data_IF_841415282023
#
_entry.id   IF_841415282023
#
_cell.length_a   1.000
_cell.length_b   1.000
_cell.length_c   1.000
_cell.angle_alpha   90.00
_cell.angle_beta   90.00
_cell.angle_gamma   90.00
#
_symmetry.space_group_name_H-M   'P 1'
#
loop_
_entity.id
_entity.type
_entity.pdbx_description
1 polymer ?
#
# COMPACT_ATOMS: atom_id res chain seq x y z
N UNK A 1 -42.16 -0.51 35.03
CA UNK A 1 -40.81 -1.43 34.97
C UNK A 1 -40.35 -1.30 33.60
N UNK A 2 -39.52 -0.22 33.42
CA UNK A 2 -38.88 0.48 32.58
C UNK A 2 -37.40 -0.67 32.12
N UNK A 3 -37.24 -1.31 30.94
CA UNK A 3 -36.09 -1.83 30.78
C UNK A 3 -35.24 -1.39 29.92
N UNK A 4 -34.70 -0.36 30.14
CA UNK A 4 -33.45 0.39 29.68
C UNK A 4 -32.37 -0.71 29.17
N UNK A 5 -31.98 -0.61 27.74
CA UNK A 5 -31.25 -1.73 26.78
C UNK A 5 -30.29 -0.77 26.46
N UNK A 6 -29.01 -0.73 26.58
CA UNK A 6 -28.14 -0.12 26.42
C UNK A 6 -27.85 0.64 24.84
N UNK A 7 -27.87 1.79 24.46
CA UNK A 7 -26.93 1.98 23.60
C UNK A 7 -25.17 1.62 23.33
N UNK A 8 -24.67 1.06 22.80
CA UNK A 8 -23.56 0.50 22.58
C UNK A 8 -23.06 1.52 22.08
N UNK A 9 -22.45 2.74 22.82
CA UNK A 9 -21.69 3.20 21.66
C UNK A 9 -20.28 3.68 20.97
N UNK A 10 -20.75 2.98 19.53
CA UNK A 10 -19.68 3.16 18.48
C UNK A 10 -18.69 4.09 18.23
N UNK A 11 -18.43 4.99 19.40
CA UNK A 11 -17.84 6.37 19.05
C UNK A 11 -16.47 5.96 20.36
N UNK A 12 -16.06 5.05 20.45
CA UNK A 12 -14.92 4.88 21.37
C UNK A 12 -13.79 3.95 20.41
N UNK A 13 -13.33 4.43 19.05
CA UNK A 13 -12.79 4.07 18.25
C UNK A 13 -11.09 4.86 18.12
N UNK A 14 -11.55 6.45 18.62
CA UNK A 14 -10.54 7.33 17.64
C UNK A 14 -9.87 8.09 18.51
N UNK A 15 -10.31 8.27 19.91
CA UNK A 15 -9.64 9.22 21.01
C UNK A 15 -8.91 8.85 21.72
N UNK A 16 -8.00 8.07 21.39
CA UNK A 16 -6.68 7.82 22.28
C UNK A 16 -5.61 7.66 21.53
N UNK A 17 -5.22 8.82 20.69
CA UNK A 17 -4.07 9.09 20.04
C UNK A 17 -3.49 10.49 20.04
N UNK A 18 -3.67 11.45 21.41
CA UNK A 18 -3.40 12.86 21.90
C UNK A 18 -2.45 12.81 22.96
N UNK A 19 -1.60 11.74 22.88
CA UNK A 19 0.13 12.42 23.92
C UNK A 19 1.42 12.50 23.13
N UNK A 20 1.80 13.61 22.87
CA UNK A 20 2.84 13.40 22.26
C UNK A 20 3.56 13.35 21.25
N UNK A 21 4.17 13.88 20.14
CA UNK A 21 4.93 14.18 18.93
C UNK A 21 4.08 14.41 17.97
N UNK A 22 4.12 15.15 17.06
CA UNK A 22 3.51 15.26 15.49
C UNK A 22 4.20 14.38 14.96
N UNK A 23 3.63 13.07 15.37
CA UNK A 23 3.43 12.14 13.98
C UNK A 23 3.71 12.46 12.91
N UNK A 24 4.63 12.22 12.20
CA UNK A 24 4.80 13.04 10.86
C UNK A 24 4.35 11.86 9.74
N UNK A 25 3.00 12.34 9.43
CA UNK A 25 1.95 11.57 8.26
C UNK A 25 3.53 11.21 7.17
N UNK A 26 3.00 9.46 6.98
CA UNK A 26 3.81 9.11 6.22
C UNK A 26 2.91 8.53 5.12
N UNK A 27 3.04 8.80 3.68
CA UNK A 27 2.21 8.42 2.42
C UNK A 27 3.35 7.91 1.54
N UNK A 28 2.64 6.61 0.56
CA UNK A 28 3.72 6.08 0.14
C UNK A 28 3.46 7.10 -1.62
N UNK A 29 4.27 7.24 -1.49
CA UNK A 29 4.80 7.99 -3.20
C UNK A 29 3.82 7.31 -4.50
N UNK A 30 3.47 5.86 -4.60
CA UNK A 30 3.19 5.18 -5.64
C UNK A 30 1.99 4.78 -5.08
N UNK A 31 1.28 4.55 -4.02
CA UNK A 31 -0.31 4.33 -4.26
C UNK A 31 -0.80 5.33 -3.26
N UNK A 32 -0.37 6.13 -2.74
CA UNK A 32 -0.89 7.50 -2.22
C UNK A 32 -1.72 6.73 -0.27
N UNK A 33 -1.30 5.77 -0.39
CA UNK A 33 -1.83 5.40 1.37
C UNK A 33 -0.97 5.61 2.15
N UNK A 34 -1.38 5.78 3.56
CA UNK A 34 -0.69 6.18 4.58
C UNK A 34 0.04 4.82 4.59
N UNK A 35 1.36 5.13 5.42
CA UNK A 35 1.86 3.92 6.19
C UNK A 35 2.13 4.51 7.47
N UNK A 36 2.62 3.37 8.36
CA UNK A 36 3.16 3.72 9.58
C UNK A 36 5.11 4.30 9.55
N UNK A 37 5.85 4.10 10.17
CA UNK A 37 7.14 4.41 10.10
C UNK A 37 8.04 3.01 9.59
N UNK A 38 7.38 1.84 9.57
CA UNK A 38 7.72 0.76 9.17
C UNK A 38 7.50 -0.06 7.48
N UNK A 39 6.71 1.49 7.11
CA UNK A 39 6.52 0.95 5.71
C UNK A 39 5.03 0.32 5.52
N UNK A 40 4.31 -0.12 6.66
CA UNK A 40 3.22 -0.57 6.05
C UNK A 40 2.01 -0.11 6.60
N UNK A 41 1.27 -0.36 5.50
CA UNK A 41 0.00 0.35 4.83
C UNK A 41 -1.18 0.85 6.37
N UNK A 42 -1.49 2.24 6.90
CA UNK A 42 -2.40 1.94 8.07
C UNK A 42 -4.02 2.61 7.72
N UNK A 43 -4.39 2.78 6.37
CA UNK A 43 -5.46 3.15 5.40
C UNK A 43 -5.50 2.40 4.27
N UNK A 44 -6.47 1.36 4.63
CA UNK A 44 -7.07 0.96 3.35
C UNK A 44 -7.81 1.77 2.20
N UNK A 45 -7.46 3.32 2.51
CA UNK A 45 -8.34 4.13 1.23
C UNK A 45 -7.19 4.73 0.60
N UNK A 46 -6.66 4.82 -0.77
CA UNK A 46 -5.95 5.91 -1.67
C UNK A 46 -6.86 7.25 -0.76
N UNK A 47 -4.96 8.19 -1.04
CA UNK A 47 -5.81 9.64 -0.42
C UNK A 47 -5.19 10.45 -1.44
N UNK A 48 -5.89 11.58 -1.34
CA UNK A 48 -5.05 12.47 -2.50
C UNK A 48 -3.16 12.91 -1.87
N UNK A 49 -2.77 13.23 -3.30
CA UNK A 49 -1.39 14.09 -2.39
C UNK A 49 -1.43 14.81 -0.95
N UNK A 50 -0.59 14.31 0.32
CA UNK A 50 -0.25 15.31 1.22
C UNK A 50 0.49 15.69 1.27
N UNK A 51 0.97 16.89 0.78
CA UNK A 51 2.40 17.93 1.30
C UNK A 51 2.78 17.69 2.31
N UNK A 52 1.96 17.92 3.04
CA UNK A 52 2.68 17.96 4.89
C UNK A 52 3.63 16.76 5.23
N UNK A 53 3.36 15.12 4.46
CA UNK A 53 3.44 14.22 4.68
C UNK A 53 4.69 13.99 3.97
N UNK A 54 5.57 13.09 4.78
CA UNK A 54 6.88 12.56 4.56
C UNK A 54 6.33 11.57 3.27
N UNK A 55 7.08 11.27 2.28
CA UNK A 55 6.57 10.48 1.03
C UNK A 55 8.00 9.18 0.76
N UNK A 56 7.32 8.44 0.61
CA UNK A 56 8.54 6.67 0.53
C UNK A 56 8.03 5.75 -0.21
N UNK A 57 8.02 4.34 -0.59
CA UNK A 57 7.67 3.32 -0.68
C UNK A 57 7.07 2.23 0.22
N UNK A 58 6.26 2.08 0.28
CA UNK A 58 5.46 1.05 1.04
C UNK A 58 5.84 -0.36 0.89
N UNK A 59 5.93 -1.02 1.92
CA UNK A 59 6.24 -2.37 1.55
C UNK A 59 5.34 -3.59 0.73
N UNK A 60 4.75 -3.30 0.42
CA UNK A 60 3.68 -3.89 -0.65
C UNK A 60 3.91 -3.07 -2.30
N UNK A 61 4.26 -2.38 -1.95
CA UNK A 61 4.69 -1.32 -3.46
C UNK A 61 5.76 -1.63 -4.00
N UNK A 62 6.55 -2.12 -2.49
CA UNK A 62 8.21 -2.00 -2.88
C UNK A 62 8.42 -3.71 -3.38
N UNK A 63 7.76 -4.24 -2.67
CA UNK A 63 7.53 -5.79 -3.31
C UNK A 63 7.25 -6.21 -4.80
N UNK A 64 6.40 -5.32 -4.88
CA UNK A 64 5.62 -5.44 -6.07
C UNK A 64 6.55 -5.30 -7.03
N UNK A 65 7.37 -4.26 -6.98
CA UNK A 65 8.76 -3.58 -7.60
C UNK A 65 9.85 -4.68 -7.77
N UNK A 66 10.02 -5.21 -6.68
CA UNK A 66 11.33 -6.12 -6.79
C UNK A 66 10.65 -7.43 -7.40
N UNK A 67 9.36 -7.65 -7.45
CA UNK A 67 9.34 -9.01 -8.28
C UNK A 67 8.58 -8.68 -9.80
N UNK A 68 8.68 -7.29 -10.19
CA UNK A 68 8.50 -6.71 -10.83
C UNK A 68 10.01 -6.61 -12.16
N UNK A 69 11.22 -6.09 -11.01
CA UNK A 69 11.84 -5.80 -11.62
C UNK A 69 13.12 -6.72 -11.01
N UNK A 70 13.04 -7.88 -10.73
CA UNK A 70 14.04 -8.83 -10.59
C UNK A 70 13.22 -10.28 -10.92
N UNK A 71 14.18 -10.85 -11.43
CA UNK A 71 13.88 -12.35 -11.72
C UNK A 71 14.50 -13.37 -10.72
N UNK A 72 13.58 -14.46 -10.33
CA UNK A 72 15.24 -15.49 -9.73
C UNK A 72 14.32 -16.17 -10.52
N UNK A 73 16.22 -16.24 -10.48
CA UNK A 73 16.98 -17.60 -11.60
C UNK A 73 16.99 -18.95 -11.06
N UNK A 74 17.20 -19.88 -11.85
CA UNK A 74 17.48 -21.40 -11.83
C UNK A 74 18.42 -21.54 -10.24
N UNK A 75 19.22 -20.49 -9.81
CA UNK A 75 19.90 -20.79 -8.78
C UNK A 75 19.64 -20.13 -7.52
N UNK A 76 18.18 -19.32 -7.97
CA UNK A 76 18.04 -18.96 -6.64
C UNK A 76 18.08 -17.57 -6.41
N UNK A 77 19.02 -17.13 -6.91
CA UNK A 77 19.30 -15.70 -7.01
C UNK A 77 18.82 -14.28 -7.54
N UNK A 78 18.21 -13.18 -7.23
CA UNK A 78 17.63 -12.30 -7.89
C UNK A 78 18.41 -11.33 -8.82
N UNK A 79 18.28 -11.72 -9.73
CA UNK A 79 18.82 -10.85 -11.17
C UNK A 79 17.95 -9.91 -11.86
N UNK A 80 18.76 -8.50 -11.83
CA UNK A 80 17.77 -7.60 -12.64
C UNK A 80 17.51 -7.90 -13.80
N UNK A 81 16.21 -7.52 -14.26
CA UNK A 81 15.83 -8.11 -15.46
C UNK A 81 15.83 -6.61 -16.50
N UNK A 82 16.35 -7.01 -17.99
CA UNK A 82 16.71 -5.64 -18.78
C UNK A 82 15.39 -5.00 -19.05
N UNK A 83 15.48 -3.11 -19.37
CA UNK A 83 14.25 -2.71 -19.29
C UNK A 83 13.16 -3.33 -20.75
N UNK A 84 14.05 -4.15 -21.76
CA UNK A 84 13.33 -4.92 -23.08
C UNK A 84 12.28 -5.71 -22.68
N UNK A 85 13.07 -6.75 -21.20
CA UNK A 85 12.45 -8.13 -20.93
C UNK A 85 11.27 -7.32 -19.99
N UNK A 86 11.27 -6.30 -18.86
CA UNK A 86 10.62 -5.33 -18.43
C UNK A 86 9.17 -5.07 -19.19
N UNK A 87 9.28 -4.22 -20.22
CA UNK A 87 8.43 -4.06 -21.28
C UNK A 87 7.83 -4.74 -21.94
N UNK A 88 8.41 -6.09 -22.41
CA UNK A 88 7.68 -7.43 -23.12
C UNK A 88 6.94 -7.65 -21.82
N UNK A 89 6.98 -7.95 -20.57
CA UNK A 89 6.25 -8.53 -19.79
C UNK A 89 4.53 -7.70 -19.42
N UNK A 90 4.66 -6.22 -19.50
CA UNK A 90 4.08 -5.21 -19.21
C UNK A 90 2.93 -5.30 -20.08
N UNK A 91 3.75 -5.74 -21.81
CA UNK A 91 2.68 -5.71 -23.28
C UNK A 91 1.87 -6.87 -23.10
N UNK A 92 2.49 -7.78 -22.49
CA UNK A 92 1.50 -9.69 -21.92
C UNK A 92 0.65 -9.40 -21.25
N UNK A 93 0.73 -8.77 -20.24
CA UNK A 93 -0.09 -8.57 -18.55
C UNK A 93 -1.52 -7.79 -19.54
N UNK A 94 -0.71 -6.37 -19.86
CA UNK A 94 -1.85 -5.64 -20.76
C UNK A 94 -2.75 -6.50 -21.59
N UNK A 95 -2.28 -7.40 -22.86
CA UNK A 95 -2.83 -8.53 -23.74
C UNK A 95 -3.92 -9.65 -22.72
N UNK A 96 -3.41 -9.80 -21.64
CA UNK A 96 -4.29 -10.88 -20.99
C UNK A 96 -5.34 -10.16 -20.16
N UNK A 97 -5.40 -9.16 -19.87
CA UNK A 97 -6.24 -8.33 -18.48
C UNK A 97 -7.33 -8.10 -19.79
N UNK A 98 -7.10 -7.74 -21.49
CA UNK A 98 -7.97 -7.98 -22.67
C UNK A 98 -8.96 -9.34 -22.50
N UNK A 99 -8.63 -10.09 -21.86
CA UNK A 99 -9.84 -11.63 -22.60
C UNK A 99 -10.63 -11.98 -21.61
N UNK A 100 -10.62 -11.22 -20.40
CA UNK A 100 -11.78 -11.61 -19.10
C UNK A 100 -12.86 -10.96 -19.40
N UNK A 101 -12.68 -10.20 -20.39
CA UNK A 101 -14.64 -9.52 -20.92
C UNK A 101 -15.01 -10.04 -22.07
N UNK A 102 -15.77 -11.59 -21.48
CA UNK A 102 -16.45 -12.19 -22.65
C UNK A 102 -17.80 -12.66 -21.98
#
# INVERSE_FOLDING_TARGET
MDARLDGRDERQGWEEVEQGESQMLHQCAWCLRLMNEQGDPIASRVLSKLYEATHGMCNECGEQWVADVMRLDESGEYQEMSAHELLARISLDAASSSLITL
#
